data_IF_927407900177
#
_entry.id   IF_927407900177
#
_cell.length_a   1.000
_cell.length_b   1.000
_cell.length_c   1.000
_cell.angle_alpha   90.00
_cell.angle_beta   90.00
_cell.angle_gamma   90.00
#
_symmetry.space_group_name_H-M   'P 1'
#
loop_
_entity.id
_entity.type
_entity.pdbx_description
1 polymer ?
#
# COMPACT_ATOMS: atom_id res chain seq x y z
N UNK A 1 -9.90 -20.68 -41.52
CA UNK A 1 -10.18 -19.71 -39.68
C UNK A 1 -8.52 -18.83 -39.87
N UNK A 2 -9.12 -17.73 -40.13
CA UNK A 2 -7.74 -16.97 -39.78
C UNK A 2 -8.19 -15.86 -38.57
N UNK A 3 -8.45 -16.37 -36.94
CA UNK A 3 -9.30 -15.07 -36.50
C UNK A 3 -7.71 -14.88 -35.55
N UNK A 4 -7.13 -14.27 -34.75
CA UNK A 4 -6.33 -13.80 -33.85
C UNK A 4 -7.28 -13.48 -32.47
N UNK A 5 -7.01 -14.31 -31.20
CA UNK A 5 -7.96 -14.11 -29.93
C UNK A 5 -6.48 -13.48 -29.14
N UNK A 6 -6.59 -12.77 -28.14
CA UNK A 6 -6.45 -12.06 -27.22
C UNK A 6 -6.61 -13.39 -26.30
N UNK A 7 -5.09 -13.54 -25.55
CA UNK A 7 -4.80 -14.52 -24.46
C UNK A 7 -5.55 -14.06 -23.42
N UNK A 8 -6.26 -15.18 -22.36
CA UNK A 8 -7.19 -15.09 -21.24
C UNK A 8 -7.18 -16.33 -20.83
N UNK A 9 -6.51 -16.54 -19.50
CA UNK A 9 -6.96 -17.41 -18.48
C UNK A 9 -8.02 -17.00 -17.74
N UNK A 10 -8.89 -18.40 -17.06
CA UNK A 10 -9.76 -18.51 -16.10
C UNK A 10 -8.70 -18.16 -14.80
N UNK A 11 -9.36 -17.60 -13.91
CA UNK A 11 -8.96 -17.59 -12.49
C UNK A 11 -9.19 -18.95 -11.89
N UNK A 12 -8.35 -19.53 -11.03
CA UNK A 12 -8.21 -20.86 -9.99
C UNK A 12 -9.55 -20.84 -9.11
N UNK A 13 -10.27 -21.69 -8.86
CA UNK A 13 -11.29 -21.97 -8.17
C UNK A 13 -11.10 -21.90 -6.83
N UNK A 14 -12.05 -21.84 -6.12
CA UNK A 14 -12.32 -21.88 -4.55
C UNK A 14 -12.74 -23.39 -4.22
N UNK A 15 -11.57 -24.27 -4.03
CA UNK A 15 -12.13 -25.71 -3.88
C UNK A 15 -12.60 -25.95 -2.08
N UNK A 16 -11.86 -24.69 -1.39
CA UNK A 16 -12.62 -25.22 0.10
C UNK A 16 -13.73 -24.05 0.26
N UNK A 17 -14.28 -23.40 -0.51
CA UNK A 17 -15.32 -22.33 -0.17
C UNK A 17 -16.97 -23.42 -0.43
N UNK A 18 -17.26 -23.34 0.67
CA UNK A 18 -18.59 -24.22 0.61
C UNK A 18 -20.06 -23.24 0.05
N UNK A 19 -19.90 -23.45 -1.70
CA UNK A 19 -20.51 -22.98 -2.24
C UNK A 19 -21.14 -23.89 -3.25
N UNK A 20 -22.29 -24.18 -4.07
CA UNK A 20 -23.23 -24.58 -4.91
C UNK A 20 -22.27 -24.08 -6.18
N UNK A 21 -21.97 -22.88 -5.94
CA UNK A 21 -21.28 -21.97 -7.20
C UNK A 21 -20.01 -22.17 -6.91
N UNK A 22 -19.35 -21.95 -8.53
CA UNK A 22 -18.03 -21.23 -8.51
C UNK A 22 -17.41 -19.95 -7.81
N UNK A 23 -16.78 -20.28 -6.84
CA UNK A 23 -15.84 -18.77 -6.39
C UNK A 23 -14.78 -18.81 -6.86
N UNK A 24 -13.77 -17.32 -6.88
CA UNK A 24 -12.68 -17.47 -6.64
C UNK A 24 -11.75 -17.13 -5.22
N UNK A 25 -10.91 -17.55 -5.43
CA UNK A 25 -9.60 -17.62 -3.49
C UNK A 25 -8.73 -16.11 -3.64
N UNK A 26 -9.16 -15.69 -2.43
CA UNK A 26 -7.73 -14.74 -2.64
C UNK A 26 -6.68 -14.99 -2.22
N UNK A 27 -5.83 -15.03 -2.62
CA UNK A 27 -4.30 -15.54 -2.51
C UNK A 27 -3.47 -14.24 -1.43
N UNK A 28 -3.97 -12.95 -1.23
CA UNK A 28 -3.53 -12.14 -0.27
C UNK A 28 -4.44 -12.54 0.57
N UNK A 29 -4.13 -11.40 2.12
CA UNK A 29 -4.25 -11.04 3.28
C UNK A 29 -5.78 -9.81 2.47
N UNK A 30 -6.99 -10.18 3.32
CA UNK A 30 -7.93 -9.40 3.02
C UNK A 30 -7.95 -7.73 3.46
N UNK A 31 -7.36 -7.75 4.71
CA UNK A 31 -6.49 -6.64 5.84
C UNK A 31 -5.86 -5.93 5.31
N UNK A 32 -5.78 -4.47 5.23
CA UNK A 32 -4.51 -3.50 5.15
C UNK A 32 -3.36 -3.60 6.07
N UNK A 33 -2.57 -4.81 5.82
CA UNK A 33 -1.48 -5.00 6.86
C UNK A 33 -0.13 -4.68 6.31
N UNK A 34 -0.31 -4.02 4.91
CA UNK A 34 0.89 -4.29 3.86
C UNK A 34 1.50 -5.82 3.30
N UNK A 35 0.46 -6.87 3.22
CA UNK A 35 0.82 -8.06 2.69
C UNK A 35 1.64 -7.89 1.16
N UNK A 36 1.60 -6.97 0.75
CA UNK A 36 2.18 -6.23 -0.59
C UNK A 36 4.01 -6.37 -0.43
N UNK A 37 4.01 -6.21 0.88
CA UNK A 37 5.85 -6.17 1.15
C UNK A 37 6.21 -7.46 2.15
N UNK A 38 5.23 -7.47 3.29
CA UNK A 38 5.79 -8.66 3.96
C UNK A 38 5.49 -9.74 3.23
N UNK A 39 4.80 -10.44 2.45
CA UNK A 39 3.89 -11.19 1.95
C UNK A 39 2.29 -11.60 2.55
N UNK A 40 2.07 -12.90 2.59
CA UNK A 40 -0.08 -13.23 2.84
C UNK A 40 0.78 -14.57 3.69
N UNK A 41 1.75 -15.18 3.65
CA UNK A 41 2.72 -16.58 4.10
C UNK A 41 3.53 -16.06 4.69
N UNK A 42 4.04 -17.01 6.08
CA UNK A 42 4.89 -16.89 6.97
C UNK A 42 6.33 -16.96 6.47
N UNK A 43 6.33 -18.61 5.59
CA UNK A 43 7.70 -18.81 4.81
C UNK A 43 7.51 -17.56 4.16
N UNK A 44 7.21 -17.07 3.31
CA UNK A 44 7.28 -15.89 2.16
C UNK A 44 7.85 -14.37 3.15
N UNK A 45 7.01 -14.59 4.19
CA UNK A 45 7.87 -13.27 4.84
C UNK A 45 9.12 -13.31 5.41
N UNK A 46 9.19 -15.03 5.71
CA UNK A 46 10.99 -15.04 6.65
C UNK A 46 12.03 -14.98 5.66
N UNK A 47 11.85 -15.60 4.25
CA UNK A 47 12.96 -15.45 2.77
C UNK A 47 13.27 -13.94 2.67
N UNK A 48 12.06 -12.82 3.09
CA UNK A 48 12.13 -11.67 2.68
C UNK A 48 12.91 -10.80 3.50
N UNK A 49 13.62 -11.26 4.57
CA UNK A 49 14.12 -10.67 5.99
C UNK A 49 15.76 -11.45 5.98
N UNK A 50 16.65 -10.06 6.21
CA UNK A 50 18.29 -10.07 6.48
C UNK A 50 18.38 -11.17 7.75
N UNK A 51 17.86 -11.57 8.48
CA UNK A 51 17.83 -12.39 9.52
C UNK A 51 19.40 -11.87 10.20
N UNK A 52 20.25 -11.01 10.42
CA UNK A 52 21.02 -10.25 10.77
C UNK A 52 21.88 -10.03 12.03
N UNK A 53 19.99 -9.71 12.81
CA UNK A 53 19.79 -9.34 13.98
C UNK A 53 19.30 -7.66 13.93
N UNK A 54 18.97 -7.06 12.59
CA UNK A 54 18.77 -5.92 12.44
C UNK A 54 17.28 -5.81 12.21
N UNK A 55 16.95 -6.99 12.08
CA UNK A 55 15.55 -6.47 11.73
C UNK A 55 15.01 -6.23 10.76
N UNK A 56 15.42 -5.62 9.54
CA UNK A 56 15.68 -5.33 7.96
C UNK A 56 15.08 -6.48 7.49
N UNK A 57 14.45 -6.08 6.02
CA UNK A 57 14.43 -6.47 4.98
C UNK A 57 15.69 -6.94 3.88
N UNK A 58 15.91 -7.82 3.13
CA UNK A 58 16.78 -7.96 2.24
C UNK A 58 16.40 -6.63 1.03
N UNK A 59 17.26 -6.05 0.88
CA UNK A 59 17.71 -5.24 0.05
C UNK A 59 19.74 -5.09 -0.44
N UNK A 60 19.56 -5.03 -2.21
CA UNK A 60 20.73 -4.43 -3.18
C UNK A 60 21.10 -3.43 -3.01
N UNK A 61 22.31 -2.56 -2.93
CA UNK A 61 22.64 -1.77 -2.53
C UNK A 61 23.33 -1.00 -3.94
N UNK A 62 22.83 0.04 -4.45
CA UNK A 62 23.71 0.57 -5.12
C UNK A 62 24.25 2.14 -4.92
N UNK A 63 24.97 2.55 -5.77
CA UNK A 63 25.41 4.61 -5.54
C UNK A 63 24.50 5.16 -5.36
N UNK A 64 23.28 4.72 -6.03
CA UNK A 64 21.97 5.64 -6.02
C UNK A 64 21.10 5.11 -4.83
N UNK A 65 21.18 4.33 -3.61
CA UNK A 65 20.49 4.03 -2.40
C UNK A 65 20.17 1.74 -2.71
N UNK A 66 19.44 1.90 -1.97
CA UNK A 66 19.08 0.77 -1.27
C UNK A 66 17.51 0.23 -2.23
N UNK A 67 18.05 -0.32 -3.08
CA UNK A 67 17.51 -1.09 -4.22
C UNK A 67 16.13 -2.55 -3.42
N UNK A 68 15.08 -2.92 -4.04
CA UNK A 68 14.13 -4.50 -3.90
C UNK A 68 15.55 -5.36 -4.80
N UNK A 69 16.06 -6.86 -3.97
CA UNK A 69 16.29 -7.52 -4.77
C UNK A 69 15.97 -8.16 -5.81
N UNK A 70 16.74 -7.58 -7.23
CA UNK A 70 15.89 -7.74 -8.50
C UNK A 70 14.67 -8.08 -8.80
N UNK A 71 13.72 -7.20 -8.65
CA UNK A 71 12.41 -7.15 -9.51
C UNK A 71 12.35 -5.42 -9.20
N UNK A 72 11.39 -5.78 -10.48
CA UNK A 72 11.04 -4.19 -11.19
C UNK A 72 10.09 -3.58 -10.45
N UNK A 73 10.25 -2.55 -9.97
CA UNK A 73 9.44 -1.36 -9.64
C UNK A 73 10.02 -0.56 -8.66
N UNK A 74 9.93 0.85 -8.78
CA UNK A 74 10.79 1.79 -7.74
C UNK A 74 10.20 2.00 -6.02
N UNK A 75 8.68 2.05 -6.34
CA UNK A 75 8.57 2.72 -5.04
C UNK A 75 8.70 1.79 -3.44
N UNK A 76 10.00 1.69 -2.49
CA UNK A 76 9.79 2.20 -1.54
C UNK A 76 9.10 1.81 -0.32
N UNK A 77 8.78 1.04 -0.50
CA UNK A 77 8.24 0.23 1.06
C UNK A 77 8.71 -0.46 1.97
N UNK A 78 10.07 -0.72 1.31
CA UNK A 78 10.56 -1.70 1.85
C UNK A 78 11.91 -0.97 2.60
N UNK A 79 12.02 -0.13 1.64
CA UNK A 79 13.17 0.93 2.78
C UNK A 79 12.81 2.09 3.53
N UNK A 80 11.18 2.33 3.77
CA UNK A 80 10.66 3.11 4.82
C UNK A 80 10.51 2.00 6.43
N UNK A 81 10.34 0.51 5.91
CA UNK A 81 10.82 -0.17 6.84
C UNK A 81 11.96 -0.59 7.56
N UNK A 82 12.87 -0.62 6.41
CA UNK A 82 14.31 -0.56 6.74
C UNK A 82 15.12 0.61 7.53
N UNK A 83 14.29 2.26 7.57
CA UNK A 83 14.20 3.30 8.09
C UNK A 83 13.87 3.19 9.22
N UNK A 84 12.35 2.33 9.57
CA UNK A 84 12.27 2.65 11.15
C UNK A 84 13.10 1.58 11.73
N UNK A 85 13.06 0.67 11.30
CA UNK A 85 14.08 -0.51 11.96
C UNK A 85 15.48 -0.09 12.57
N UNK A 86 15.86 0.53 11.48
CA UNK A 86 17.42 1.22 12.17
C UNK A 86 17.48 1.86 13.14
N UNK A 87 16.35 3.08 13.44
CA UNK A 87 15.31 4.23 14.25
C UNK A 87 15.09 3.06 14.87
N UNK A 88 14.50 2.11 15.29
CA UNK A 88 14.38 1.40 16.17
C UNK A 88 15.88 0.88 17.12
N UNK A 89 16.24 0.33 16.20
CA UNK A 89 17.35 -0.46 16.99
C UNK A 89 18.31 0.70 17.72
N UNK A 90 18.78 1.97 16.75
CA UNK A 90 19.05 3.24 17.70
C UNK A 90 18.49 3.17 19.11
N UNK A 91 17.36 3.19 19.16
CA UNK A 91 16.95 3.64 20.59
C UNK A 91 16.79 2.35 21.80
N UNK A 92 16.32 0.83 20.72
CA UNK A 92 16.40 0.08 21.57
C UNK A 92 17.28 -1.25 21.15
N UNK A 93 19.04 -0.92 21.93
CA UNK A 93 20.36 -1.26 21.27
C UNK A 93 19.83 -3.52 21.71
N UNK A 94 18.78 -3.28 22.91
CA UNK A 94 18.65 -4.52 23.49
C UNK A 94 17.50 -5.16 22.70
N UNK A 95 16.78 -4.89 21.61
CA UNK A 95 15.71 -5.85 21.17
C UNK A 95 16.44 -6.91 19.89
N UNK A 96 15.65 -7.77 19.97
CA UNK A 96 16.51 -9.11 19.27
C UNK A 96 15.70 -8.85 17.82
N UNK A 97 16.05 -9.27 16.88
CA UNK A 97 15.75 -9.08 15.51
C UNK A 97 14.31 -9.35 14.82
N UNK A 98 13.45 -10.42 16.05
CA UNK A 98 11.93 -10.52 15.56
C UNK A 98 11.39 -8.93 16.16
N UNK A 99 11.93 -8.59 17.37
CA UNK A 99 11.14 -7.74 17.80
C UNK A 99 11.42 -6.53 17.17
N UNK A 100 12.08 -6.27 16.33
CA UNK A 100 12.52 -4.96 15.95
C UNK A 100 11.79 -5.43 14.37
N UNK A 101 11.90 -6.17 14.00
CA UNK A 101 11.06 -6.96 12.78
C UNK A 101 9.76 -5.98 12.84
N UNK A 102 9.11 -6.89 13.84
CA UNK A 102 7.53 -6.67 13.90
C UNK A 102 7.45 -5.67 14.19
N UNK A 103 7.89 -4.63 15.22
CA UNK A 103 7.48 -3.64 15.78
C UNK A 103 7.80 -2.38 14.13
N UNK A 104 8.81 -2.84 13.49
CA UNK A 104 8.82 -1.98 12.39
C UNK A 104 7.71 -1.98 11.53
N UNK A 105 7.28 -3.41 11.34
CA UNK A 105 6.00 -4.25 10.15
C UNK A 105 4.86 -2.91 10.90
N UNK A 106 4.91 -3.09 12.33
CA UNK A 106 3.23 -2.55 12.89
C UNK A 106 3.38 -1.10 13.22
N UNK A 107 4.84 -0.61 12.55
CA UNK A 107 4.39 1.29 12.82
C UNK A 107 4.10 1.30 10.59
N UNK A 108 4.54 0.62 10.15
CA UNK A 108 4.54 0.89 8.41
C UNK A 108 3.36 0.61 8.45
N UNK A 109 2.45 -0.95 8.43
CA UNK A 109 1.05 -0.78 8.74
C UNK A 109 0.25 0.27 9.09
N UNK A 110 1.02 0.85 10.21
CA UNK A 110 -0.31 1.84 10.92
C UNK A 110 0.27 2.96 9.90
N UNK A 111 1.03 3.74 9.35
CA UNK A 111 1.13 4.70 8.26
C UNK A 111 0.25 4.37 7.30
N UNK A 112 0.63 3.36 6.41
CA UNK A 112 -0.23 2.91 5.43
C UNK A 112 -1.81 2.95 5.00
N UNK A 113 -2.53 2.40 6.88
CA UNK A 113 -3.82 2.65 7.14
C UNK A 113 -4.32 3.91 7.45
N UNK A 114 -3.34 5.12 7.76
CA UNK A 114 -3.39 6.49 8.45
C UNK A 114 -3.50 6.78 6.87
N UNK A 115 -2.88 6.83 6.14
CA UNK A 115 -2.55 7.31 4.53
C UNK A 115 -3.76 6.76 3.66
N UNK A 116 -4.09 5.82 3.82
CA UNK A 116 -5.86 5.64 3.41
C UNK A 116 -7.18 5.91 3.65
N UNK A 117 -7.04 5.60 5.07
CA UNK A 117 -8.39 6.40 5.39
C UNK A 117 -8.43 8.26 5.50
N UNK A 118 -7.20 8.39 6.10
CA UNK A 118 -7.00 10.14 6.38
C UNK A 118 -6.98 10.83 5.08
N UNK A 119 -6.48 10.24 3.75
CA UNK A 119 -5.82 11.05 3.08
C UNK A 119 -6.14 10.50 1.34
N UNK A 120 -6.26 9.05 1.34
CA UNK A 120 -7.26 8.31 0.12
C UNK A 120 -8.76 8.14 -0.09
N UNK A 121 -9.03 7.69 1.11
CA UNK A 121 -10.17 7.40 0.67
C UNK A 121 -11.55 8.47 0.95
N UNK A 122 -10.72 9.67 1.66
CA UNK A 122 -11.68 10.75 1.52
C UNK A 122 -12.06 11.54 0.25
N UNK A 123 -11.04 11.66 -0.86
CA UNK A 123 -10.50 11.98 -2.28
C UNK A 123 -11.65 10.98 -3.41
N UNK A 124 -11.53 9.41 -2.89
CA UNK A 124 -12.24 8.85 -3.62
C UNK A 124 -13.70 8.56 -3.65
N UNK A 125 -14.22 9.14 -2.19
CA UNK A 125 -15.83 8.62 -1.82
C UNK A 125 -16.48 9.66 -1.71
N UNK A 126 -15.44 11.23 -1.31
CA UNK A 126 -16.14 12.02 -1.22
C UNK A 126 -16.45 12.22 0.55
N UNK A 127 -17.15 13.91 1.04
CA UNK A 127 -17.66 13.31 2.46
C UNK A 127 -19.37 12.94 2.87
N UNK A 128 -19.48 12.88 1.82
CA UNK A 128 -20.85 11.83 2.38
C UNK A 128 -21.24 10.41 2.48
N UNK A 129 -20.39 10.11 1.86
CA UNK A 129 -19.99 8.31 1.98
C UNK A 129 -18.80 7.92 3.20
N UNK A 130 -18.28 9.15 3.26
CA UNK A 130 -17.05 8.76 4.45
C UNK A 130 -18.21 9.18 5.79
N UNK A 131 -18.91 10.24 5.82
CA UNK A 131 -19.59 10.50 6.70
C UNK A 131 -20.71 9.52 7.31
N UNK A 132 -21.62 9.15 6.06
CA UNK A 132 -22.31 7.14 5.88
C UNK A 132 -21.87 6.01 6.64
N UNK A 133 -20.41 6.02 6.33
CA UNK A 133 -19.71 4.49 6.26
C UNK A 133 -18.77 5.27 7.55
N UNK A 134 -19.09 6.46 8.53
CA UNK A 134 -18.46 6.58 9.75
C UNK A 134 -16.70 6.24 9.70
N UNK A 135 -15.91 6.77 8.40
CA UNK A 135 -15.11 6.59 7.77
C UNK A 135 -13.93 7.52 8.36
N UNK A 136 -14.65 8.58 9.07
CA UNK A 136 -13.81 10.08 8.92
C UNK A 136 -13.30 9.46 10.37
N UNK A 137 -11.09 9.55 10.00
CA UNK A 137 -10.73 10.00 11.10
C UNK A 137 -10.39 11.19 11.80
N UNK A 138 -10.95 11.26 12.82
CA UNK A 138 -11.13 12.41 14.15
C UNK A 138 -9.47 12.90 14.19
N UNK A 139 -8.97 14.32 14.53
CA UNK A 139 -7.41 14.31 15.27
C UNK A 139 -7.68 14.12 16.55
N UNK A 140 -6.91 13.25 17.63
CA UNK A 140 -7.15 13.02 19.02
C UNK A 140 -8.22 11.88 19.21
N UNK A 141 -8.96 11.60 18.32
CA UNK A 141 -9.86 10.27 18.57
C UNK A 141 -9.27 9.03 18.72
N UNK A 142 -9.75 7.92 19.43
CA UNK A 142 -8.48 6.72 19.83
C UNK A 142 -9.55 5.92 18.91
N UNK A 143 -9.85 6.28 18.11
CA UNK A 143 -9.75 5.53 16.32
C UNK A 143 -10.97 4.53 16.66
N UNK A 144 -11.41 3.67 15.62
CA UNK A 144 -12.48 2.52 15.74
C UNK A 144 -12.23 1.46 16.77
N UNK A 145 -13.38 1.19 17.41
CA UNK A 145 -13.14 -0.34 17.98
C UNK A 145 -13.12 -1.38 17.28
N UNK A 146 -12.51 -2.29 17.61
CA UNK A 146 -12.85 -3.53 17.05
C UNK A 146 -14.12 -4.24 17.61
N UNK A 147 -14.39 -4.60 16.06
CA UNK A 147 -15.87 -5.22 16.19
C UNK A 147 -15.15 -6.83 15.40
N UNK A 148 -14.94 -8.38 16.92
CA UNK A 148 -15.02 -9.52 16.91
C UNK A 148 -16.04 -10.15 15.34
N UNK A 149 -17.12 -9.50 15.31
CA UNK A 149 -18.63 -9.71 14.42
C UNK A 149 -18.56 -9.57 13.14
N UNK A 150 -17.47 -8.25 12.74
CA UNK A 150 -17.45 -8.12 11.53
C UNK A 150 -16.48 -9.71 10.73
N UNK A 151 -16.88 -9.68 9.68
CA UNK A 151 -16.70 -10.74 8.42
C UNK A 151 -15.47 -9.80 8.10
N UNK A 152 -14.25 -10.61 8.18
CA UNK A 152 -12.90 -10.19 7.38
C UNK A 152 -13.07 -11.03 5.81
N UNK A 153 -12.74 -10.24 4.88
CA UNK A 153 -13.49 -10.79 3.58
C UNK A 153 -12.79 -9.85 2.07
N UNK A 154 -12.65 -10.13 1.50
CA UNK A 154 -12.59 -9.43 -0.04
C UNK A 154 -13.96 -9.93 -1.04
N UNK A 155 -14.68 -8.72 -0.99
CA UNK A 155 -15.92 -9.34 -2.03
C UNK A 155 -15.42 -9.28 -3.55
N UNK A 156 -16.03 -10.34 -4.17
CA UNK A 156 -15.78 -11.16 -5.40
C UNK A 156 -15.45 -9.43 -6.48
N UNK A 157 -16.81 -8.67 -6.37
CA UNK A 157 -17.11 -7.81 -6.84
C UNK A 157 -15.78 -6.68 -6.67
N UNK A 158 -15.88 -6.37 -6.09
CA UNK A 158 -14.45 -5.22 -5.04
C UNK A 158 -12.84 -5.87 -6.21
N UNK A 159 -12.97 -7.00 -5.71
CA UNK A 159 -11.38 -7.56 -6.39
C UNK A 159 -11.80 -7.68 -8.12
N UNK A 160 -12.40 -8.33 -8.88
CA UNK A 160 -12.48 -7.83 -9.84
C UNK A 160 -13.33 -6.84 -10.64
N UNK A 161 -13.96 -6.01 -10.18
CA UNK A 161 -14.72 -4.63 -10.69
C UNK A 161 -14.40 -3.20 -10.06
N UNK A 162 -14.83 -3.53 -8.96
CA UNK A 162 -15.12 -1.77 -7.96
C UNK A 162 -13.64 -1.27 -7.80
N UNK A 163 -12.06 -1.90 -7.82
CA UNK A 163 -11.16 -1.37 -7.22
C UNK A 163 -10.05 -1.11 -9.15
N UNK A 164 -10.74 -1.47 -9.98
CA UNK A 164 -9.96 -1.52 -11.18
C UNK A 164 -10.11 -0.29 -11.70
N UNK A 165 -9.51 1.13 -10.90
CA UNK A 165 -9.64 2.26 -11.43
C UNK A 165 -9.06 2.88 -12.65
N UNK A 166 -9.03 1.50 -13.27
CA UNK A 166 -8.37 1.70 -14.66
C UNK A 166 -8.34 2.88 -15.54
N UNK A 167 -9.69 4.04 -15.38
CA UNK A 167 -9.11 5.35 -15.78
C UNK A 167 -8.70 6.33 -15.22
N UNK A 168 -7.54 5.50 -14.32
CA UNK A 168 -6.53 6.61 -13.37
C UNK A 168 -5.25 6.69 -14.18
N UNK A 169 -5.36 5.60 -15.24
CA UNK A 169 -3.99 5.40 -15.74
C UNK A 169 -3.63 6.67 -16.98
N UNK A 170 -2.47 7.07 -16.85
CA UNK A 170 -2.50 8.27 -17.18
C UNK A 170 -1.51 7.34 -18.77
N UNK A 171 -1.89 8.30 -19.94
CA UNK A 171 -1.84 7.87 -20.87
C UNK A 171 0.16 7.76 -21.41
N UNK A 172 0.83 8.66 -20.82
CA UNK A 172 2.35 8.89 -20.74
C UNK A 172 2.68 8.91 -19.36
N UNK A 173 3.57 8.08 -19.52
CA UNK A 173 4.51 8.20 -18.36
C UNK A 173 5.58 9.04 -18.33
N UNK A 174 6.30 10.31 -17.78
CA UNK A 174 7.01 10.92 -17.80
C UNK A 174 7.84 10.58 -16.90
N UNK A 175 9.31 10.60 -17.08
CA UNK A 175 10.26 11.31 -15.74
C UNK A 175 10.24 12.48 -16.11
N UNK A 176 9.41 13.71 -15.17
CA UNK A 176 9.98 14.94 -15.11
C UNK A 176 11.02 15.08 -14.63
N UNK A 177 11.85 15.91 -15.24
CA UNK A 177 13.34 16.62 -14.23
C UNK A 177 12.19 17.50 -13.38
N UNK A 178 12.27 16.97 -12.55
CA UNK A 178 11.59 17.65 -11.05
C UNK A 178 12.68 18.75 -10.83
N UNK A 179 12.49 20.37 -11.59
CA UNK A 179 13.29 20.99 -10.77
C UNK A 179 12.07 21.27 -10.01
N UNK A 180 11.60 21.56 -8.68
CA UNK A 180 10.88 21.74 -7.86
C UNK A 180 11.32 23.14 -7.64
N UNK A 181 11.11 24.53 -8.25
CA UNK A 181 10.76 25.77 -7.94
C UNK A 181 10.41 25.39 -6.57
N UNK A 182 11.04 26.15 -5.29
CA UNK A 182 10.96 26.44 -4.34
C UNK A 182 9.53 27.31 -4.13
N UNK A 183 8.55 27.04 -4.22
CA UNK A 183 7.18 28.61 -3.65
C UNK A 183 7.57 28.57 -2.44
N UNK A 184 8.76 29.63 -2.05
CA UNK A 184 9.55 30.13 -0.90
C UNK A 184 8.45 31.98 -1.48
N UNK A 185 7.83 32.46 -0.21
CA UNK A 185 7.01 33.58 0.20
C UNK A 185 5.79 33.69 -1.39
N UNK A 186 4.80 34.30 -0.92
CA UNK A 186 3.51 34.27 -1.31
C UNK A 186 4.28 36.38 -1.43
N UNK A 187 4.85 36.60 -2.64
CA UNK A 187 4.01 37.64 -3.29
C UNK A 187 2.61 38.29 -2.92
N UNK A 188 1.75 39.50 -2.77
CA UNK A 188 0.66 40.49 -2.40
C UNK A 188 0.13 40.09 -4.25
N UNK A 189 -1.09 39.31 -4.07
CA UNK A 189 -2.02 39.81 -5.22
C UNK A 189 -1.94 40.75 -6.24
N UNK A 190 -2.00 40.28 -7.52
CA UNK A 190 -2.54 40.69 -8.41
C UNK A 190 -2.45 39.56 -9.59
N UNK A 191 -3.48 38.37 -9.37
CA UNK A 191 -3.41 37.85 -11.01
C UNK A 191 -4.43 38.53 -12.05
N UNK A 192 -3.98 38.45 -13.01
CA UNK A 192 -4.27 38.92 -14.05
C UNK A 192 -4.60 38.08 -15.44
N UNK A 193 -4.97 36.93 -15.02
CA UNK A 193 -5.66 35.75 -16.38
C UNK A 193 -5.80 36.35 -17.56
N UNK A 194 -4.94 35.84 -18.46
CA UNK A 194 -5.17 36.69 -19.72
C UNK A 194 -5.34 35.08 -20.21
N UNK A 195 -6.95 34.53 -20.32
CA UNK A 195 -6.99 33.63 -21.48
C UNK A 195 -6.63 33.92 -22.63
N UNK A 196 -5.67 32.94 -23.61
CA UNK A 196 -5.52 33.47 -25.35
C UNK A 196 -6.99 32.38 -26.00
N UNK A 197 -7.66 32.84 -26.42
CA UNK A 197 -8.64 31.96 -27.50
C UNK A 197 -7.86 31.77 -28.52
#
# INVERSE_FOLDING_TARGET
FNVTCLSFVRTLECTTCDSDRRQQSNGATATLDASIVYGADDERASILRTNDGTGRMIANYTEEGELLPTGDDPNDIFWEHNRIATRLKIFNPHWDDERLYQESRKINIAQLQSITYGEYLPYLLGPSLMEQFNLTVLPGSEGTQYDSSVRLGMWNEFATAVFRLHSMVAKKVGALGLEFRTCTRTPNYSARATWAS
#
